data_IF_817781542187
#
_entry.id   IF_817781542187
#
_cell.length_a   1.000
_cell.length_b   1.000
_cell.length_c   1.000
_cell.angle_alpha   90.00
_cell.angle_beta   90.00
_cell.angle_gamma   90.00
#
_symmetry.space_group_name_H-M   'P 1'
#
loop_
_entity.id
_entity.type
_entity.pdbx_description
1 polymer ?
#
# COMPACT_ATOMS: atom_id res chain seq x y z
N UNK A 1 -9.09 -23.49 0.63
CA UNK A 1 -6.98 -23.10 0.46
C UNK A 1 -6.56 -22.10 0.01
N UNK A 2 -5.76 -21.24 0.44
CA UNK A 2 -5.44 -20.00 -0.16
C UNK A 2 -4.50 -20.62 -1.45
N UNK A 3 -4.72 -19.70 -2.93
CA UNK A 3 -3.81 -20.35 -3.88
C UNK A 3 -2.61 -19.46 -3.82
N UNK A 4 -2.61 -18.21 -3.64
CA UNK A 4 -1.85 -16.83 -3.48
C UNK A 4 -1.79 -16.12 -2.32
N UNK A 5 0.19 -16.31 -1.85
CA UNK A 5 -0.10 -15.93 -0.68
C UNK A 5 1.59 -15.01 -0.83
N UNK A 6 0.69 -13.52 -0.76
CA UNK A 6 2.02 -11.95 -0.90
C UNK A 6 2.05 -10.78 0.08
N UNK A 7 3.27 -11.13 0.80
CA UNK A 7 3.44 -9.80 1.84
C UNK A 7 4.37 -9.07 1.21
N UNK A 8 4.32 -7.36 1.30
CA UNK A 8 4.82 -6.36 0.69
C UNK A 8 5.31 -5.39 1.75
N UNK A 9 5.97 -5.28 1.72
CA UNK A 9 6.52 -3.66 2.89
C UNK A 9 7.32 -2.83 2.04
N UNK A 10 6.91 -1.10 2.36
CA UNK A 10 7.57 -0.07 1.30
C UNK A 10 8.80 -0.77 1.21
N UNK A 11 9.11 0.06 0.10
CA UNK A 11 10.55 -0.10 -0.27
C UNK A 11 11.57 0.97 0.64
N UNK A 12 13.01 0.47 0.37
CA UNK A 12 14.03 1.02 1.02
C UNK A 12 13.96 2.63 0.95
N UNK A 13 13.68 3.00 0.16
CA UNK A 13 13.44 4.37 -0.55
C UNK A 13 12.02 5.32 0.41
N UNK A 14 11.24 4.82 1.29
CA UNK A 14 10.61 5.70 1.96
C UNK A 14 11.63 6.04 3.22
N UNK A 15 12.22 5.33 3.80
CA UNK A 15 13.32 4.82 4.79
C UNK A 15 14.03 6.78 4.52
N UNK A 16 14.85 6.41 3.11
CA UNK A 16 15.65 7.58 3.03
C UNK A 16 14.55 8.75 2.65
N UNK A 17 13.88 9.08 2.29
CA UNK A 17 12.29 10.15 2.71
C UNK A 17 12.38 10.32 3.82
N UNK A 18 12.17 9.58 4.60
CA UNK A 18 11.57 9.64 6.13
C UNK A 18 12.93 10.37 6.80
N UNK A 19 14.28 10.02 6.50
CA UNK A 19 15.59 10.33 7.21
C UNK A 19 15.58 11.78 6.41
N UNK A 20 15.77 11.88 5.33
CA UNK A 20 15.86 13.49 4.28
C UNK A 20 14.70 14.41 5.57
N UNK A 21 13.54 13.64 5.70
CA UNK A 21 12.28 14.84 6.67
C UNK A 21 13.17 15.32 8.12
N UNK A 22 13.07 13.75 8.83
CA UNK A 22 13.08 13.97 10.09
C UNK A 22 14.54 14.66 10.45
N UNK A 23 15.99 15.06 9.71
CA UNK A 23 16.86 15.42 10.12
C UNK A 23 17.29 17.07 10.43
N UNK A 24 16.26 17.52 9.31
CA UNK A 24 15.73 18.93 9.62
C UNK A 24 15.06 19.39 10.77
N UNK A 25 13.67 18.77 11.05
CA UNK A 25 13.25 18.64 12.06
C UNK A 25 13.85 18.67 13.01
N UNK A 26 14.34 17.86 13.64
CA UNK A 26 15.35 17.19 14.79
C UNK A 26 16.62 18.51 14.76
N UNK A 27 17.21 18.95 14.08
CA UNK A 27 17.83 19.89 13.89
C UNK A 27 17.30 21.14 14.75
N UNK A 28 16.01 21.77 13.92
CA UNK A 28 15.68 22.81 14.34
C UNK A 28 15.17 22.51 15.90
N UNK A 29 14.40 21.48 16.24
CA UNK A 29 14.13 21.55 18.09
C UNK A 29 15.38 21.54 18.82
N UNK A 30 16.51 21.21 18.27
CA UNK A 30 17.79 21.28 19.24
C UNK A 30 17.91 22.65 19.34
N UNK A 31 17.70 23.14 18.10
CA UNK A 31 18.72 25.15 18.08
C UNK A 31 17.42 25.71 18.81
N UNK A 32 16.38 25.45 18.47
CA UNK A 32 14.97 26.46 19.48
C UNK A 32 15.11 25.54 20.99
N UNK A 33 15.46 24.69 21.24
CA UNK A 33 15.44 24.23 22.52
C UNK A 33 16.80 24.80 23.50
N UNK A 34 17.66 25.13 23.10
CA UNK A 34 19.00 25.87 23.70
C UNK A 34 18.48 27.31 23.84
N UNK A 35 17.27 27.77 23.44
CA UNK A 35 16.95 28.88 23.77
C UNK A 35 15.93 29.25 24.32
N UNK A 36 15.32 28.81 24.44
CA UNK A 36 13.94 28.89 25.36
C UNK A 36 13.15 27.75 25.71
N UNK A 37 13.51 27.19 26.92
CA UNK A 37 12.61 26.10 27.64
C UNK A 37 11.46 25.85 28.27
N UNK A 38 11.01 26.47 27.91
CA UNK A 38 8.81 26.81 28.38
C UNK A 38 8.86 26.51 26.78
N UNK A 39 9.61 26.73 25.61
CA UNK A 39 8.93 25.88 24.17
C UNK A 39 8.83 24.57 23.57
N UNK A 40 9.72 23.72 25.13
CA UNK A 40 10.35 22.56 25.13
C UNK A 40 8.91 21.31 24.30
N UNK A 41 7.69 21.84 25.18
CA UNK A 41 6.82 20.72 24.71
C UNK A 41 6.39 20.93 23.35
N UNK A 42 6.24 22.30 22.78
CA UNK A 42 6.02 22.75 21.19
C UNK A 42 7.21 22.08 20.64
N UNK A 43 8.31 21.90 20.74
CA UNK A 43 9.82 21.49 20.00
C UNK A 43 9.39 20.15 19.63
N UNK A 44 9.00 19.40 20.82
CA UNK A 44 9.26 18.03 20.76
C UNK A 44 8.05 17.08 19.85
N UNK A 45 6.88 18.36 19.77
CA UNK A 45 5.93 17.74 18.85
C UNK A 45 6.17 17.52 17.09
N UNK A 46 7.28 17.97 16.30
CA UNK A 46 7.91 17.42 15.80
C UNK A 46 8.54 16.44 15.60
N UNK A 47 9.30 16.19 16.23
CA UNK A 47 10.43 14.77 16.32
C UNK A 47 9.52 13.13 17.03
N UNK A 48 8.23 13.94 17.45
CA UNK A 48 7.07 12.32 18.14
C UNK A 48 6.41 12.26 16.38
N UNK A 49 6.21 13.93 15.69
CA UNK A 49 5.12 12.82 14.96
C UNK A 49 6.06 12.75 13.60
N UNK A 50 7.18 12.74 13.61
CA UNK A 50 7.99 11.94 12.74
C UNK A 50 8.73 10.17 13.24
N UNK A 51 8.70 10.38 14.16
CA UNK A 51 8.66 8.97 15.03
C UNK A 51 7.78 8.07 14.93
N UNK A 52 6.04 8.63 15.25
CA UNK A 52 5.06 8.05 15.04
C UNK A 52 4.39 8.11 13.19
N UNK A 53 4.77 8.76 12.62
CA UNK A 53 4.89 8.07 11.23
C UNK A 53 5.63 7.14 10.74
N UNK A 54 7.24 7.19 11.00
CA UNK A 54 8.65 6.38 11.12
C UNK A 54 7.80 5.05 11.17
N UNK A 55 7.19 4.60 12.69
CA UNK A 55 6.77 3.44 13.33
C UNK A 55 5.75 2.44 12.46
N UNK A 56 4.39 3.53 11.86
CA UNK A 56 3.71 3.41 11.14
C UNK A 56 4.21 2.43 9.66
N UNK A 57 5.05 3.26 9.17
CA UNK A 57 5.68 2.90 8.14
C UNK A 57 6.25 1.44 8.58
N UNK A 58 7.33 1.38 9.33
CA UNK A 58 7.59 0.15 9.50
C UNK A 58 6.86 -1.10 9.78
N UNK A 59 5.49 -1.13 10.47
CA UNK A 59 4.74 -2.21 10.78
C UNK A 59 3.92 -1.83 9.38
N UNK A 60 3.48 -1.26 8.75
CA UNK A 60 2.67 -1.10 7.72
C UNK A 60 2.98 -2.19 6.48
N UNK A 61 2.17 -3.11 6.06
CA UNK A 61 2.56 -4.21 4.95
C UNK A 61 1.09 -4.27 4.52
N UNK A 62 1.01 -4.33 2.70
CA UNK A 62 0.34 -4.72 2.12
C UNK A 62 0.30 -6.10 1.97
N UNK A 63 -0.94 -6.79 2.43
CA UNK A 63 -0.97 -8.07 2.13
C UNK A 63 -2.47 -8.67 1.15
N UNK A 64 -2.16 -8.96 -0.15
CA UNK A 64 -2.67 -10.06 -0.43
C UNK A 64 -3.11 -11.39 -0.95
N UNK A 65 -4.09 -12.26 -0.69
CA UNK A 65 -4.59 -13.60 -0.54
C UNK A 65 -5.48 -13.76 -1.66
N UNK A 66 -5.17 -14.78 -2.63
CA UNK A 66 -6.51 -15.19 -3.23
C UNK A 66 -6.92 -16.28 -3.20
N UNK A 67 -7.97 -17.33 -2.60
CA UNK A 67 -8.78 -18.33 -2.16
C UNK A 67 -9.60 -18.74 -3.17
N UNK A 68 -10.65 -19.48 -2.84
CA UNK A 68 -12.02 -19.84 -2.98
C UNK A 68 -13.00 -18.88 -3.38
N UNK A 69 -13.00 -18.18 -2.13
CA UNK A 69 -14.00 -17.06 -2.05
C UNK A 69 -13.56 -15.54 -2.77
N UNK A 70 -12.33 -15.01 -2.73
CA UNK A 70 -12.26 -14.25 -3.59
C UNK A 70 -10.99 -13.54 -3.61
N UNK A 71 -10.62 -12.83 -3.83
CA UNK A 71 -9.10 -11.75 -3.51
C UNK A 71 -9.61 -10.80 -2.39
N UNK A 72 -8.33 -11.00 -1.82
CA UNK A 72 -8.62 -9.95 -0.42
C UNK A 72 -7.44 -8.77 -0.19
N UNK A 73 -7.26 -8.24 -0.16
CA UNK A 73 -6.34 -7.04 -0.25
C UNK A 73 -6.36 -6.64 1.04
N UNK A 74 -5.58 -6.48 1.87
CA UNK A 74 -5.57 -5.38 3.20
C UNK A 74 -4.33 -4.82 3.64
N UNK A 75 -4.22 -3.60 4.05
CA UNK A 75 -2.91 -3.06 3.87
C UNK A 75 -2.85 -2.50 6.11
N UNK A 76 -2.27 -3.59 6.42
CA UNK A 76 -2.28 -3.65 7.62
C UNK A 76 -2.00 -2.49 8.47
N UNK A 77 -2.81 -2.10 9.36
CA UNK A 77 -2.88 -1.35 10.08
C UNK A 77 -3.63 0.19 10.10
N UNK A 78 -3.37 0.17 8.44
CA UNK A 78 -3.93 1.37 7.86
C UNK A 78 -5.04 1.59 7.01
N UNK A 79 -5.71 0.11 6.44
CA UNK A 79 -6.75 0.30 5.90
C UNK A 79 -7.46 -1.26 6.21
N UNK A 80 -8.84 -1.53 6.03
CA UNK A 80 -9.30 -2.38 6.05
C UNK A 80 -9.31 -3.47 5.78
N UNK A 81 -9.56 -5.05 5.60
CA UNK A 81 -9.40 -5.56 4.26
C UNK A 81 -10.82 -5.75 3.68
N UNK A 82 -9.58 -5.17 1.78
CA UNK A 82 -10.90 -5.42 1.18
C UNK A 82 -10.93 -7.01 0.16
N UNK A 83 -12.07 -6.98 0.44
CA UNK A 83 -12.57 -8.28 -0.78
C UNK A 83 -13.47 -8.31 -1.70
N UNK A 84 -12.95 -8.70 -2.85
CA UNK A 84 -13.58 -8.85 -4.13
C UNK A 84 -13.54 -9.86 -4.67
N UNK A 85 -14.79 -10.58 -4.38
CA UNK A 85 -15.56 -11.70 -4.96
C UNK A 85 -15.58 -12.22 -6.30
N UNK A 86 -14.96 -13.82 -6.08
CA UNK A 86 -14.41 -14.04 -7.25
C UNK A 86 -15.94 -13.94 -8.77
N UNK A 87 -16.83 -13.79 -8.49
CA UNK A 87 -18.35 -13.49 -9.27
C UNK A 87 -18.25 -12.09 -9.39
N UNK A 88 -17.21 -11.15 -8.81
CA UNK A 88 -17.79 -10.07 -9.13
C UNK A 88 -16.23 -10.06 -9.90
N UNK A 89 -15.65 -10.52 -10.59
CA UNK A 89 -14.23 -10.36 -11.14
C UNK A 89 -14.96 -10.54 -12.66
N UNK A 90 -14.38 -9.33 -14.00
CA UNK A 90 -15.05 -9.81 -14.71
C UNK A 90 -13.35 -10.22 -15.68
N UNK A 91 -12.62 -9.70 -15.33
CA UNK A 91 -11.26 -9.52 -15.80
C UNK A 91 -10.47 -8.92 -14.77
N UNK A 92 -9.00 -9.74 -14.84
CA UNK A 92 -7.95 -9.90 -14.03
C UNK A 92 -6.30 -9.81 -14.90
N UNK A 93 -5.78 -8.78 -15.09
CA UNK A 93 -4.72 -9.00 -15.82
C UNK A 93 -3.41 -8.08 -15.22
N UNK A 94 -1.94 -8.67 -15.27
CA UNK A 94 -0.94 -8.60 -15.47
C UNK A 94 -0.60 -6.70 -16.19
N UNK A 95 -0.07 -5.68 -15.38
CA UNK A 95 0.13 -4.89 -15.94
C UNK A 95 1.31 -4.25 -15.04
N UNK A 96 2.42 -3.12 -15.75
CA UNK A 96 2.56 -1.85 -15.94
C UNK A 96 2.10 -0.57 -15.16
N UNK A 97 2.23 -0.34 -14.01
CA UNK A 97 1.34 1.57 -14.00
C UNK A 97 2.32 2.13 -13.05
N UNK A 98 2.21 3.62 -13.31
CA UNK A 98 2.76 4.42 -12.84
C UNK A 98 2.11 4.45 -11.22
N UNK A 99 2.57 4.55 -9.86
CA UNK A 99 2.20 4.80 -8.54
C UNK A 99 1.71 6.38 -8.24
N UNK A 100 2.81 7.20 -8.59
CA UNK A 100 2.50 8.76 -9.10
C UNK A 100 1.75 9.39 -10.01
N UNK A 101 2.41 8.54 -10.96
CA UNK A 101 1.37 9.21 -12.20
C UNK A 101 -0.28 9.06 -12.21
N UNK A 102 -0.54 7.51 -12.14
CA UNK A 102 -1.98 7.10 -12.45
C UNK A 102 -2.92 7.49 -11.18
N UNK A 103 -2.11 7.29 -9.54
CA UNK A 103 -2.84 7.16 -8.58
C UNK A 103 -2.53 8.11 -7.57
N UNK A 104 -1.18 8.79 -8.03
CA UNK A 104 -1.15 9.75 -6.58
C UNK A 104 -0.08 10.17 -5.60
N UNK A 105 0.34 8.35 -6.13
CA UNK A 105 1.32 8.05 -5.20
C UNK A 105 1.03 6.69 -4.37
N UNK A 106 1.91 6.03 -3.49
CA UNK A 106 1.48 4.84 -2.88
C UNK A 106 0.73 4.59 -1.80
N UNK A 107 0.72 3.41 -1.53
CA UNK A 107 -0.68 3.28 -0.35
C UNK A 107 -1.07 2.64 -0.78
N UNK A 108 -2.98 3.05 0.19
CA UNK A 108 -4.05 2.66 -0.71
C UNK A 108 -4.77 4.25 -1.17
N UNK A 109 -5.19 4.30 -2.51
CA UNK A 109 -5.47 5.39 -3.04
C UNK A 109 -6.66 5.46 -3.87
N UNK A 110 -7.59 6.43 -4.30
CA UNK A 110 -8.57 6.33 -5.19
C UNK A 110 -8.40 7.35 -5.70
N UNK A 111 -8.33 7.42 -7.30
CA UNK A 111 -7.99 8.10 -8.53
C UNK A 111 -9.47 8.23 -9.79
N UNK A 112 -9.03 8.30 -10.34
CA UNK A 112 -9.99 8.57 -11.86
C UNK A 112 -10.35 7.39 -12.61
N UNK A 113 -9.02 6.42 -12.27
CA UNK A 113 -8.28 5.07 -12.61
C UNK A 113 -9.39 4.33 -11.96
N UNK A 114 -9.90 4.16 -10.74
CA UNK A 114 -10.27 3.73 -9.66
C UNK A 114 -9.17 3.57 -8.37
N UNK A 115 -9.44 2.42 -7.60
CA UNK A 115 -8.71 2.00 -6.58
C UNK A 115 -7.39 1.61 -6.62
N UNK A 116 -6.52 2.10 -5.87
CA UNK A 116 -4.87 0.99 -5.97
C UNK A 116 -4.08 1.00 -4.25
N UNK A 117 -3.87 -0.63 -4.91
CA UNK A 117 -3.58 -1.02 -3.17
C UNK A 117 -1.73 -1.23 -3.67
N UNK A 118 -0.65 0.01 -3.36
CA UNK A 118 0.60 -0.27 -3.36
C UNK A 118 1.59 -0.37 -2.25
N UNK A 119 2.73 -0.57 -2.41
CA UNK A 119 3.86 -0.22 -1.56
C UNK A 119 4.84 -0.03 -1.84
N UNK A 120 5.43 -0.16 -3.74
CA UNK A 120 6.06 0.12 -4.17
C UNK A 120 6.45 -0.54 -5.79
N UNK A 121 7.11 -0.13 -6.46
CA UNK A 121 7.41 -1.06 -7.66
C UNK A 121 6.12 -0.50 -8.78
N UNK A 122 5.89 -0.87 -9.92
CA UNK A 122 5.93 -0.71 -11.08
C UNK A 122 4.71 -1.88 -11.92
N UNK A 123 4.54 -2.73 -11.20
CA UNK A 123 3.94 -3.47 -11.78
C UNK A 123 2.81 -4.40 -11.31
N UNK A 124 1.70 -4.77 -11.44
CA UNK A 124 0.48 -5.22 -10.30
C UNK A 124 -0.70 -6.01 -11.23
N UNK A 125 -1.61 -6.31 -10.69
CA UNK A 125 -2.61 -6.57 -11.57
C UNK A 125 -3.82 -5.71 -11.24
N UNK A 126 -4.29 -5.29 -12.32
CA UNK A 126 -5.60 -4.57 -12.49
C UNK A 126 -6.83 -5.43 -12.54
N UNK A 127 -7.53 -5.54 -11.51
CA UNK A 127 -9.12 -6.38 -11.17
C UNK A 127 -9.79 -5.29 -11.42
N UNK A 128 -10.72 -6.17 -13.07
CA UNK A 128 -11.91 -4.93 -13.58
C UNK A 128 -13.27 -5.96 -13.07
N UNK A 129 -13.80 -5.13 -11.82
CA UNK A 129 -15.26 -6.01 -11.47
C UNK A 129 -16.03 -5.49 -12.65
N UNK A 130 -17.05 -6.34 -12.06
CA UNK A 130 -18.67 -6.63 -14.16
C UNK A 130 -19.94 -5.48 -13.21
N UNK A 131 -19.17 -4.87 -12.00
CA UNK A 131 -19.37 -3.41 -11.80
C UNK A 131 -18.99 -2.34 -12.33
N UNK A 132 -18.21 -2.58 -13.17
CA UNK A 132 -17.05 -1.63 -14.11
C UNK A 132 -16.35 -0.66 -13.08
N UNK A 133 -15.82 -1.25 -11.69
CA UNK A 133 -15.01 -0.74 -10.71
C UNK A 133 -13.74 -1.41 -11.22
N UNK A 134 -12.29 -0.70 -10.77
CA UNK A 134 -10.98 -0.72 -10.78
C UNK A 134 -10.14 -0.85 -9.77
N UNK A 135 -9.55 -1.99 -9.72
CA UNK A 135 -8.62 -1.99 -8.54
C UNK A 135 -7.37 -2.70 -8.96
N UNK A 136 -6.48 -1.90 -8.65
CA UNK A 136 -4.92 -2.17 -9.47
C UNK A 136 -4.13 -2.52 -8.04
N UNK A 137 -3.99 -3.78 -7.52
CA UNK A 137 -3.55 -4.21 -6.79
C UNK A 137 -1.61 -4.22 -6.98
N UNK A 138 -0.86 -3.83 -6.48
CA UNK A 138 0.59 -3.68 -6.49
C UNK A 138 1.11 -5.46 -6.08
N UNK A 139 1.72 -5.65 -7.15
CA UNK A 139 2.41 -6.89 -6.76
C UNK A 139 4.07 -7.34 -7.49
N UNK A 140 4.94 -7.92 -6.37
CA UNK A 140 5.97 -8.12 -6.98
C UNK A 140 6.17 -9.51 -8.02
N UNK A 141 4.94 -9.87 -7.89
CA UNK A 141 4.63 -11.46 -8.64
C UNK A 141 3.27 -11.24 -9.26
N UNK A 142 3.58 -10.33 -10.10
CA UNK A 142 2.12 -9.97 -10.67
C UNK A 142 1.41 -10.76 -11.63
N UNK A 143 2.27 -11.90 -12.33
CA UNK A 143 2.19 -12.58 -12.92
C UNK A 143 1.16 -14.34 -12.48
N UNK A 144 2.08 -14.34 -11.41
CA UNK A 144 1.64 -15.53 -10.60
C UNK A 144 0.37 -15.10 -10.19
N UNK A 145 0.06 -13.62 -9.54
CA UNK A 145 -1.41 -13.12 -9.10
C UNK A 145 -2.27 -13.27 -9.94
N UNK A 146 -2.01 -13.13 -11.18
CA UNK A 146 -2.99 -13.10 -12.42
C UNK A 146 -3.11 -14.43 -12.64
N UNK A 147 -2.31 -15.52 -12.55
CA UNK A 147 -2.61 -16.69 -13.16
C UNK A 147 -3.63 -17.17 -11.65
N UNK A 148 -3.33 -17.45 -10.34
CA UNK A 148 -4.00 -17.49 -9.04
C UNK A 148 -5.57 -17.14 -9.59
N UNK A 149 -5.62 -16.07 -9.88
CA UNK A 149 -7.25 -15.21 -9.84
C UNK A 149 -7.61 -16.18 -10.99
N UNK A 150 -7.18 -16.42 -11.92
CA UNK A 150 -7.73 -16.97 -13.05
C UNK A 150 -8.19 -18.19 -13.08
N UNK A 151 -6.87 -19.04 -12.25
CA UNK A 151 -7.20 -20.62 -11.52
C UNK A 151 -8.56 -20.51 -10.83
N UNK A 152 -8.64 -19.30 -9.47
CA UNK A 152 -9.62 -19.73 -8.95
C UNK A 152 -10.72 -19.63 -9.58
N UNK A 153 -10.95 -18.81 -10.45
CA UNK A 153 -12.14 -18.17 -11.20
C UNK A 153 -12.66 -19.57 -12.05
N UNK A 154 -11.47 -20.32 -12.93
CA UNK A 154 -11.78 -21.58 -13.67
C UNK A 154 -12.49 -22.76 -12.50
N UNK A 155 -11.83 -22.94 -11.15
CA UNK A 155 -12.30 -23.94 -10.74
C UNK A 155 -13.48 -23.61 -9.91
N UNK A 156 -14.19 -22.37 -9.96
CA UNK A 156 -15.26 -22.05 -9.51
C UNK A 156 -16.83 -22.13 -10.78
N UNK A 157 -16.32 -21.95 -11.67
CA UNK A 157 -16.97 -22.81 -13.17
C UNK A 157 -16.88 -24.13 -13.56
N UNK A 158 -16.37 -24.74 -12.77
CA UNK A 158 -16.41 -26.61 -12.59
C UNK A 158 -17.49 -27.18 -12.02
#
# INVERSE_FOLDING_TARGET
MSCFHEEQRFGRWVWAVLVIISVPVVVAAIGVAGRDPAALAAILVGPIVVAVITALFAVAKLVTDVDDRGVHVSFHLLWPTRHIPLEDVQRAHATEYSPLVDYGGWGVRLSWKGWAFNTGGAEGVLVETKSGKRIMIGSRRANELEAAIAKAIAARSA
#
